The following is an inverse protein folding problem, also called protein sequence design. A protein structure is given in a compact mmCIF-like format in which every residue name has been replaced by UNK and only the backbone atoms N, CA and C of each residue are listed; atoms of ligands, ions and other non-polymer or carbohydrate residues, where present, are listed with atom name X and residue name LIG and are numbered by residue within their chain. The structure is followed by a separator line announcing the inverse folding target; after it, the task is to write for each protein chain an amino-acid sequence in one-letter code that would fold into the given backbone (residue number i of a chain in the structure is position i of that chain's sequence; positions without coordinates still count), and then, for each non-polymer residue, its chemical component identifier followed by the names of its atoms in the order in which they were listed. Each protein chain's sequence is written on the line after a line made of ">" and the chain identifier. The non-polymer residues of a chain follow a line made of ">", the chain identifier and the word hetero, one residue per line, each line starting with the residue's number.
data_IF_572969031986
#
_entry.id   IF_572969031986
#
_cell.length_a   1.000
_cell.length_b   1.000
_cell.length_c   1.000
_cell.angle_alpha   90.00
_cell.angle_beta   90.00
_cell.angle_gamma   90.00
#
_symmetry.space_group_name_H-M   'P 1'
#
loop_
_entity.id
_entity.type
_entity.pdbx_description
1 polymer ?
#
# COMPACT_ATOMS: atom_id res chain seq x y z
N UNK A 1 38.49 -13.28 -9.43
CA UNK A 1 38.46 -11.96 -8.61
C UNK A 1 37.12 -10.79 -9.07
N UNK A 2 35.93 -10.95 -9.01
CA UNK A 2 35.12 -10.18 -9.49
C UNK A 2 34.86 -8.96 -8.84
N UNK A 3 35.01 -7.92 -8.68
CA UNK A 3 34.85 -6.88 -7.93
C UNK A 3 33.28 -6.17 -8.50
N UNK A 4 32.41 -6.31 -7.26
CA UNK A 4 31.56 -6.21 -6.75
C UNK A 4 31.03 -4.42 -6.80
N UNK A 5 31.03 -3.95 -8.23
CA UNK A 5 30.79 -2.50 -8.04
C UNK A 5 29.74 -2.28 -7.29
N UNK A 6 29.95 -1.18 -5.94
CA UNK A 6 28.90 -1.23 -5.13
C UNK A 6 28.25 0.68 -6.03
N UNK A 7 27.01 0.52 -5.74
CA UNK A 7 25.89 1.48 -6.41
C UNK A 7 26.11 2.59 -5.23
N UNK A 8 26.81 3.34 -4.96
CA UNK A 8 26.35 3.90 -3.89
C UNK A 8 25.62 5.52 -5.15
N UNK A 9 24.30 5.38 -4.92
CA UNK A 9 23.45 6.18 -5.18
C UNK A 9 23.28 6.78 -3.73
N UNK A 10 23.67 8.20 -3.94
CA UNK A 10 23.12 9.56 -2.74
C UNK A 10 21.41 8.91 -2.36
N UNK A 11 21.85 8.47 -1.08
CA UNK A 11 20.13 8.22 -0.41
C UNK A 11 19.29 9.63 -0.31
N UNK A 12 18.53 10.42 -1.60
CA UNK A 12 17.53 11.55 -0.36
C UNK A 12 16.62 11.22 0.38
N UNK A 13 17.09 10.79 1.32
CA UNK A 13 15.88 11.08 2.78
C UNK A 13 14.87 12.43 2.76
N UNK A 14 13.97 11.98 2.52
CA UNK A 14 12.64 12.77 2.83
C UNK A 14 12.90 13.16 4.41
N UNK A 15 12.26 14.90 4.24
CA UNK A 15 12.79 15.22 5.65
C UNK A 15 11.72 14.60 7.07
N UNK A 16 11.35 13.78 6.78
CA UNK A 16 10.40 13.16 7.98
C UNK A 16 11.21 11.35 8.05
N UNK A 17 12.39 11.33 8.18
CA UNK A 17 13.02 10.32 8.56
C UNK A 17 13.48 9.99 10.16
N UNK A 18 12.18 10.51 10.72
CA UNK A 18 12.30 10.45 12.51
C UNK A 18 11.07 9.82 12.93
N UNK A 19 11.24 8.34 13.43
CA UNK A 19 10.34 7.93 14.85
C UNK A 19 9.26 7.18 14.33
N UNK A 20 9.10 6.00 14.83
CA UNK A 20 8.06 4.87 15.41
C UNK A 20 7.48 4.10 14.63
N UNK A 21 6.57 3.20 15.19
CA UNK A 21 6.86 2.14 14.29
C UNK A 21 6.10 1.69 12.72
N UNK A 22 6.71 1.47 12.15
CA UNK A 22 5.83 1.40 10.72
C UNK A 22 4.74 0.93 10.19
N UNK A 23 3.87 1.13 10.29
CA UNK A 23 2.22 0.70 10.27
C UNK A 23 1.90 0.13 11.32
N UNK A 24 0.45 0.42 11.96
CA UNK A 24 0.19 -0.55 13.26
C UNK A 24 -0.22 -1.99 12.31
N UNK A 25 -0.55 -3.01 13.13
CA UNK A 25 -1.03 -4.24 12.92
C UNK A 25 -1.78 -4.39 11.67
N UNK A 26 -3.13 -3.70 12.29
CA UNK A 26 -4.56 -3.17 11.56
C UNK A 26 -4.27 -2.63 9.94
N UNK A 27 -2.96 -1.75 10.12
CA UNK A 27 -2.94 -0.98 8.65
C UNK A 27 -1.97 -1.54 8.21
N UNK A 28 -1.03 -2.42 8.60
CA UNK A 28 -0.32 -3.41 7.54
C UNK A 28 -1.40 -4.39 7.01
N UNK A 29 -2.53 -5.07 7.14
CA UNK A 29 -3.27 -5.55 6.79
C UNK A 29 -4.09 -4.38 5.80
N UNK A 30 -4.59 -3.92 6.02
CA UNK A 30 -4.76 -2.96 5.38
C UNK A 30 -4.35 -2.14 3.96
N UNK A 31 -3.04 -2.45 4.02
CA UNK A 31 -2.47 -2.23 3.14
C UNK A 31 -1.78 -3.19 2.17
N UNK A 32 -2.06 -4.53 3.04
CA UNK A 32 -1.58 -5.79 2.28
C UNK A 32 -2.94 -6.05 0.95
N UNK A 33 -4.07 -5.63 1.16
CA UNK A 33 -5.33 -5.75 0.76
C UNK A 33 -5.13 -5.10 -0.96
N UNK A 34 -4.79 -3.98 -0.98
CA UNK A 34 -4.76 -3.52 -2.42
C UNK A 34 -4.08 -3.96 -2.88
N UNK A 35 -2.80 -4.35 -2.15
CA UNK A 35 -1.82 -5.04 -2.91
C UNK A 35 -2.32 -6.33 -3.42
N UNK A 36 -2.62 -6.92 -3.15
CA UNK A 36 -2.85 -8.42 -3.47
C UNK A 36 -3.98 -7.97 -4.62
N UNK A 37 -5.00 -7.46 -3.97
CA UNK A 37 -5.94 -6.83 -5.41
C UNK A 37 -5.25 -6.70 -6.69
N UNK A 38 -4.18 -6.03 -6.79
CA UNK A 38 -3.43 -5.40 -7.83
C UNK A 38 -3.97 -4.10 -8.04
N UNK A 39 -4.26 -3.54 -7.42
CA UNK A 39 -5.23 -1.67 -7.47
C UNK A 39 -4.72 -0.73 -7.64
N UNK A 40 -2.71 -1.41 -7.76
CA UNK A 40 -2.33 -0.17 -8.66
C UNK A 40 -0.66 -0.56 -8.10
N UNK A 41 0.27 0.32 -8.76
CA UNK A 41 1.65 -0.11 -8.64
C UNK A 41 1.83 0.39 -7.01
N UNK A 42 3.22 -0.67 -7.11
CA UNK A 42 3.60 -0.26 -5.53
C UNK A 42 3.97 0.74 -5.08
N UNK A 43 4.12 1.71 -5.56
CA UNK A 43 4.56 3.38 -5.35
C UNK A 43 3.76 3.84 -5.20
N UNK A 44 2.44 3.62 -6.17
CA UNK A 44 1.25 4.40 -5.73
C UNK A 44 0.86 3.71 -4.28
N UNK A 45 0.43 2.43 -3.91
CA UNK A 45 0.08 2.11 -2.65
C UNK A 45 0.86 2.46 -1.65
N UNK A 46 2.37 2.67 -1.85
CA UNK A 46 3.22 3.29 -0.46
C UNK A 46 2.77 4.24 0.00
N UNK A 47 2.78 5.68 -1.38
CA UNK A 47 2.44 6.67 -1.41
C UNK A 47 1.04 6.72 -0.59
N UNK A 48 -0.36 6.44 -0.89
CA UNK A 48 -1.36 6.25 -0.62
C UNK A 48 -0.95 6.01 0.89
N UNK A 49 -0.54 4.76 1.85
CA UNK A 49 -0.13 4.88 3.11
C UNK A 49 0.70 5.61 3.56
N UNK A 50 1.16 6.82 3.00
CA UNK A 50 2.36 7.76 3.52
C UNK A 50 3.56 6.90 4.10
N UNK A 51 4.25 5.47 3.86
CA UNK A 51 4.88 4.50 3.61
C UNK A 51 6.15 4.34 2.50
N UNK A 52 7.20 4.23 2.97
CA UNK A 52 7.83 3.92 1.78
C UNK A 52 7.58 2.16 0.97
N UNK A 53 7.39 2.40 0.31
CA UNK A 53 8.19 0.74 -1.12
C UNK A 53 8.68 -0.69 -0.13
N UNK A 54 9.58 -0.45 0.59
CA UNK A 54 10.19 -1.38 1.10
C UNK A 54 9.94 -1.76 2.31
N UNK A 55 8.98 -0.50 2.54
CA UNK A 55 7.95 -0.90 4.36
C UNK A 55 6.84 -1.27 3.55
N UNK A 56 5.79 -1.24 2.60
CA UNK A 56 4.83 -1.77 2.32
C UNK A 56 5.46 -3.40 1.55
N UNK A 57 6.14 -3.52 0.95
CA UNK A 57 6.67 -4.70 0.95
C UNK A 57 7.12 -5.66 2.02
N UNK A 58 7.51 -4.91 2.94
CA UNK A 58 7.61 -5.99 4.32
C UNK A 58 6.39 -5.92 4.83
N UNK A 59 5.28 -5.79 5.01
CA UNK A 59 4.02 -5.42 5.51
C UNK A 59 3.20 -6.73 4.75
N UNK A 60 3.68 -6.56 3.45
CA UNK A 60 2.86 -7.96 2.37
C UNK A 60 3.10 -9.21 2.72
N UNK A 61 4.79 -9.12 3.22
CA UNK A 61 5.20 -10.64 3.34
C UNK A 61 5.28 -10.76 4.97
N UNK A 62 4.61 -9.83 5.38
CA UNK A 62 4.03 -10.31 7.10
C UNK A 62 3.03 -10.69 6.98
N UNK A 63 2.14 -10.41 6.32
CA UNK A 63 0.50 -9.99 6.45
C UNK A 63 0.44 -11.92 5.56
N UNK A 64 0.60 -11.73 4.14
CA UNK A 64 0.43 -12.90 3.74
C UNK A 64 -0.20 -14.13 4.01
N UNK A 65 1.63 -14.67 5.32
CA UNK A 65 1.29 -16.24 5.48
C UNK A 65 0.00 -16.26 6.82
N UNK A 66 -0.52 -15.29 7.43
CA UNK A 66 -1.43 -14.75 8.02
C UNK A 66 -2.80 -15.17 6.72
N UNK A 67 -3.13 -14.47 6.16
CA UNK A 67 -4.32 -14.66 5.65
C UNK A 67 -4.08 -16.07 4.37
N UNK A 68 -3.05 -16.06 4.21
CA UNK A 68 -3.28 -17.92 3.75
C UNK A 68 -3.32 -19.16 5.03
N UNK A 69 -3.12 -19.20 6.00
CA UNK A 69 -3.18 -20.09 7.50
C UNK A 69 -5.07 -19.21 7.53
N UNK A 70 -5.55 -18.24 7.72
CA UNK A 70 -7.05 -18.22 7.76
C UNK A 70 -7.50 -18.28 6.52
N UNK A 71 -6.98 -18.83 5.06
CA UNK A 71 -7.83 -19.29 4.01
C UNK A 71 -8.53 -18.04 3.41
N UNK A 72 -8.24 -16.93 3.34
CA UNK A 72 -8.03 -15.63 3.19
C UNK A 72 -7.70 -15.34 1.80
N UNK A 73 -8.64 -15.73 0.58
CA UNK A 73 -8.14 -15.58 -0.71
C UNK A 73 -8.29 -14.09 -0.96
N UNK A 74 -7.81 -13.03 -1.82
CA UNK A 74 -8.08 -12.14 -2.18
C UNK A 74 -7.57 -11.95 -3.72
N UNK A 75 -9.69 -11.75 -4.43
CA UNK A 75 -9.14 -11.88 -5.89
C UNK A 75 -8.51 -10.39 -5.88
N UNK A 76 -7.94 -10.61 -7.45
CA UNK A 76 -8.00 -8.80 -8.48
C UNK A 76 -9.13 -8.06 -8.44
N UNK A 77 -8.91 -6.84 -8.15
CA UNK A 77 -9.79 -6.15 -8.21
C UNK A 77 -9.93 -5.68 -9.89
N UNK A 78 -11.10 -5.30 -9.78
CA UNK A 78 -11.35 -5.08 -11.41
C UNK A 78 -10.93 -3.28 -12.10
N UNK A 79 -11.07 -2.85 -10.62
CA UNK A 79 -10.37 -1.20 -10.24
C UNK A 79 -9.23 -1.21 -10.29
N UNK A 80 -8.24 -0.30 -10.97
CA UNK A 80 -6.53 -0.30 -11.40
C UNK A 80 -6.54 0.98 -11.61
N UNK A 81 -5.89 1.42 -10.54
CA UNK A 81 -5.08 3.32 -10.34
C UNK A 81 -3.91 2.93 -10.92
N UNK A 82 -3.38 4.59 -11.91
CA UNK A 82 -2.08 4.23 -12.38
C UNK A 82 -1.27 5.60 -11.98
N UNK A 83 -2.35 6.68 -11.59
CA UNK A 83 -1.99 7.86 -10.49
C UNK A 83 -2.31 8.13 -9.61
N UNK A 84 -2.37 8.99 -8.37
CA UNK A 84 -2.97 9.65 -7.25
C UNK A 84 -4.05 10.19 -7.35
N UNK A 85 -4.29 10.57 -8.69
CA UNK A 85 -5.21 11.32 -9.53
C UNK A 85 -6.44 10.96 -9.84
N UNK A 86 -5.92 9.18 -10.22
CA UNK A 86 -7.15 8.35 -10.50
C UNK A 86 -7.52 7.81 -9.20
N UNK A 87 -6.89 7.94 -8.36
CA UNK A 87 -8.18 7.46 -6.71
C UNK A 87 -8.47 8.57 -6.43
N UNK A 88 -8.05 9.72 -6.44
CA UNK A 88 -8.47 10.80 -5.70
C UNK A 88 -9.96 11.10 -7.00
N UNK A 89 -10.24 10.86 -7.81
CA UNK A 89 -11.03 11.06 -8.74
C UNK A 89 -12.19 9.83 -8.62
N UNK A 90 -11.70 8.46 -8.52
CA UNK A 90 -12.65 7.56 -8.11
C UNK A 90 -13.31 7.51 -7.02
N UNK A 91 -12.62 7.98 -5.57
CA UNK A 91 -13.31 8.42 -4.19
C UNK A 91 -14.04 9.44 -4.45
N UNK A 92 -13.97 10.42 -5.00
CA UNK A 92 -15.07 11.72 -5.34
C UNK A 92 -16.09 10.72 -5.87
N UNK A 93 -16.08 10.53 -6.75
CA UNK A 93 -17.27 9.45 -7.32
C UNK A 93 -17.93 8.60 -6.76
N UNK A 94 -17.09 7.29 -5.71
CA UNK A 94 -17.70 6.78 -4.53
C UNK A 94 -18.39 7.97 -3.51
N UNK A 95 -17.82 9.04 -3.06
CA UNK A 95 -18.26 9.86 -2.01
C UNK A 95 -19.81 10.26 -2.05
N UNK A 96 -19.94 10.70 -3.80
CA UNK A 96 -21.29 11.10 -4.05
C UNK A 96 -22.08 10.22 -4.28
N UNK A 97 -22.23 8.99 -4.20
CA UNK A 97 -23.30 7.60 -3.77
C UNK A 97 -23.14 7.46 -2.47
N UNK A 98 -22.60 7.66 -1.90
CA UNK A 98 -22.29 7.20 -0.14
C UNK A 98 -22.94 8.56 0.65
N UNK A 99 -24.81 8.67 0.14
CA UNK A 99 -25.32 9.25 0.97
C UNK A 99 -25.60 8.04 2.10
N UNK A 100 -24.99 7.87 3.26
CA UNK A 100 -25.17 7.25 4.18
C UNK A 100 -26.03 7.24 4.83
N UNK A 101 -27.87 6.83 4.51
CA UNK A 101 -28.78 7.71 5.23
C UNK A 101 -28.51 7.02 7.10
N UNK A 102 -28.53 7.95 7.52
CA UNK A 102 -28.70 7.87 9.21
C UNK A 102 -29.24 6.98 9.47
N UNK A 103 -29.46 5.62 10.02
CA UNK A 103 -30.42 4.62 10.19
C UNK A 103 -31.02 5.34 12.16
N UNK A 104 -32.28 5.46 12.12
CA UNK A 104 -32.89 6.18 13.24
C UNK A 104 -32.98 4.24 13.94
#
# INVERSE_FOLDING_TARGET
>A
MRRLQQRGGERIRARDAGAKDKLATADRVLATVPYLCKLGTRDLLAQLFGVSGSTLTRAVRQVQPFLAEHGCTIPPSTARFRTPTDVAAFLATANDGTKSKPAC
#
